data_IF_608811649355
#
_entry.id   IF_608811649355
#
_cell.length_a   1.000
_cell.length_b   1.000
_cell.length_c   1.000
_cell.angle_alpha   90.00
_cell.angle_beta   90.00
_cell.angle_gamma   90.00
#
_symmetry.space_group_name_H-M   'P 1'
#
loop_
_entity.id
_entity.type
_entity.pdbx_description
1 polymer ?
#
# COMPACT_ATOMS: atom_id res chain seq x y z
N UNK A 1 20.73 -67.03 24.40
CA UNK A 1 20.78 -65.54 24.72
C UNK A 1 20.49 -64.66 23.93
N UNK A 2 19.08 -64.24 23.52
CA UNK A 2 18.85 -63.79 22.30
C UNK A 2 18.37 -62.28 22.78
N UNK A 3 19.20 -61.20 22.04
CA UNK A 3 19.18 -59.77 22.12
C UNK A 3 18.43 -59.01 21.61
N UNK A 4 16.81 -58.61 22.11
CA UNK A 4 15.62 -58.31 21.43
C UNK A 4 16.71 -56.41 20.78
N UNK A 5 16.30 -56.34 19.49
CA UNK A 5 16.97 -55.14 18.81
C UNK A 5 15.32 -54.33 19.39
N UNK A 6 15.89 -53.13 20.04
CA UNK A 6 14.58 -52.21 20.26
C UNK A 6 14.39 -51.78 19.22
N UNK A 7 13.42 -51.63 18.83
CA UNK A 7 12.36 -50.35 17.90
C UNK A 7 12.94 -48.91 18.42
N UNK A 8 13.43 -47.88 17.80
CA UNK A 8 12.94 -46.51 17.87
C UNK A 8 11.38 -46.51 17.49
N UNK A 9 10.79 -46.73 17.98
CA UNK A 9 9.10 -45.99 18.00
C UNK A 9 9.08 -44.31 17.55
N UNK A 10 9.44 -44.25 16.82
CA UNK A 10 9.20 -42.44 15.58
C UNK A 10 7.89 -41.85 16.01
N UNK A 11 7.34 -42.02 17.91
CA UNK A 11 5.91 -41.20 17.75
C UNK A 11 6.00 -40.14 17.40
N UNK A 12 4.67 -40.02 16.16
CA UNK A 12 4.95 -38.67 15.13
C UNK A 12 4.06 -37.58 16.86
N UNK A 13 5.03 -36.31 17.08
CA UNK A 13 5.13 -35.55 17.90
C UNK A 13 4.67 -34.44 16.99
N UNK A 14 3.74 -34.04 16.09
CA UNK A 14 3.47 -33.36 15.66
C UNK A 14 2.50 -32.53 16.97
N UNK A 15 3.26 -31.13 17.39
CA UNK A 15 2.36 -30.73 18.30
C UNK A 15 0.73 -30.33 17.80
N UNK A 16 -0.04 -30.09 18.61
CA UNK A 16 -1.37 -30.01 17.94
C UNK A 16 -1.79 -29.25 17.68
N UNK A 17 -0.79 -27.62 18.02
CA UNK A 17 -1.05 -26.59 17.62
C UNK A 17 -0.55 -26.18 15.72
N UNK A 18 -0.03 -27.42 15.53
CA UNK A 18 0.51 -27.02 13.94
C UNK A 18 -1.27 -27.48 12.88
N UNK A 19 -2.06 -28.02 13.80
CA UNK A 19 -3.64 -28.12 13.04
C UNK A 19 -4.01 -26.41 12.59
N UNK A 20 -3.80 -25.32 13.18
CA UNK A 20 -4.02 -24.14 12.76
C UNK A 20 -3.61 -23.94 11.40
N UNK A 21 -3.21 -24.81 10.71
CA UNK A 21 -3.58 -24.19 9.07
C UNK A 21 -4.32 -24.23 8.20
N UNK A 22 -5.60 -24.04 9.14
CA UNK A 22 -6.91 -23.94 8.33
C UNK A 22 -7.19 -22.81 8.30
N UNK A 23 -6.81 -21.84 7.49
CA UNK A 23 -7.46 -20.51 6.64
C UNK A 23 -7.69 -19.40 8.11
N UNK A 24 -5.64 -18.72 7.65
CA UNK A 24 -6.09 -17.37 8.40
C UNK A 24 -6.86 -16.34 7.53
N UNK A 25 -7.77 -15.82 8.40
CA UNK A 25 -8.45 -14.88 7.27
C UNK A 25 -8.16 -14.10 6.27
N UNK A 26 -8.35 -14.26 5.15
CA UNK A 26 -7.62 -13.53 4.10
C UNK A 26 -7.55 -12.10 4.53
N UNK A 27 -6.33 -11.79 4.34
CA UNK A 27 -5.92 -10.11 5.17
C UNK A 27 -6.88 -9.13 4.03
N UNK A 28 -7.53 -7.98 4.78
CA UNK A 28 -8.26 -7.29 4.38
C UNK A 28 -7.29 -6.31 3.41
N UNK A 29 -8.48 -6.28 2.11
CA UNK A 29 -7.58 -5.39 0.97
C UNK A 29 -8.02 -3.96 1.38
N UNK A 30 -6.78 -3.27 1.74
CA UNK A 30 -6.70 -2.10 1.95
C UNK A 30 -6.48 -1.29 0.57
N UNK A 31 -5.90 -1.52 -0.66
CA UNK A 31 -5.85 -1.01 -1.95
C UNK A 31 -7.17 -1.21 -2.46
N UNK A 32 -7.67 -2.05 -2.83
CA UNK A 32 -8.99 -1.93 -3.77
C UNK A 32 -9.79 -1.25 -2.65
N UNK A 33 -9.68 -1.08 -1.14
CA UNK A 33 -10.88 0.10 -0.54
C UNK A 33 -10.43 1.33 -1.22
N UNK A 34 -9.29 1.79 -0.62
CA UNK A 34 -8.69 2.98 -1.21
C UNK A 34 -9.10 3.60 -2.61
N UNK A 35 -8.80 2.58 -3.76
CA UNK A 35 -8.98 2.78 -4.86
C UNK A 35 -10.21 3.07 -5.50
N UNK A 36 -11.29 2.51 -4.21
CA UNK A 36 -12.77 2.70 -4.38
C UNK A 36 -13.67 3.77 -4.17
N UNK A 37 -12.83 4.57 -3.04
CA UNK A 37 -13.11 5.55 -2.71
C UNK A 37 -12.57 6.97 -3.06
N UNK A 38 -11.00 6.41 -4.09
CA UNK A 38 -10.55 7.90 -4.96
C UNK A 38 -11.46 7.89 -5.88
N UNK A 39 -12.06 6.77 -6.70
CA UNK A 39 -12.62 6.35 -7.93
C UNK A 39 -14.39 7.44 -7.73
N UNK A 40 -14.81 6.86 -6.42
CA UNK A 40 -16.24 7.70 -6.12
C UNK A 40 -16.20 8.95 -5.87
N UNK A 41 -14.74 9.54 -5.64
CA UNK A 41 -14.71 10.93 -5.43
C UNK A 41 -14.38 11.50 -6.92
N UNK A 42 -13.52 11.00 -7.85
CA UNK A 42 -13.60 11.21 -9.23
C UNK A 42 -14.82 11.35 -9.82
N UNK A 43 -15.99 10.62 -9.33
CA UNK A 43 -17.11 10.50 -10.53
C UNK A 43 -17.80 11.37 -9.54
N UNK A 44 -17.90 11.88 -8.32
CA UNK A 44 -18.67 13.00 -7.67
C UNK A 44 -18.28 14.21 -8.15
N UNK A 45 -16.79 14.47 -9.21
CA UNK A 45 -16.26 15.47 -9.39
C UNK A 45 -15.72 16.45 -8.11
N UNK A 46 -15.71 15.67 -6.80
CA UNK A 46 -14.86 16.03 -5.72
C UNK A 46 -13.55 15.86 -5.44
N UNK A 47 -12.97 15.24 -6.13
CA UNK A 47 -11.44 14.72 -6.23
C UNK A 47 -10.81 16.15 -6.67
N UNK A 48 -10.07 16.37 -6.11
CA UNK A 48 -9.31 17.57 -6.02
C UNK A 48 -7.81 17.73 -6.80
N UNK A 49 -7.74 18.51 -7.87
CA UNK A 49 -5.72 18.67 -8.20
C UNK A 49 -5.12 19.75 -8.13
N UNK A 50 -3.96 19.68 -7.35
CA UNK A 50 -3.91 20.82 -6.49
C UNK A 50 -3.07 21.62 -7.83
N UNK A 51 -2.33 22.69 -8.06
CA UNK A 51 -2.36 23.76 -9.33
C UNK A 51 -0.43 23.80 -7.98
N UNK A 52 0.57 23.80 -9.02
CA UNK A 52 1.54 24.46 -7.93
C UNK A 52 2.02 25.56 -8.71
N UNK A 53 1.82 26.33 -7.72
CA UNK A 53 2.19 28.05 -8.14
C UNK A 53 3.01 28.27 -6.59
N UNK A 54 3.71 29.34 -7.01
CA UNK A 54 4.22 30.37 -5.84
C UNK A 54 4.35 31.53 -5.81
N UNK A 55 3.80 32.00 -4.60
CA UNK A 55 2.95 33.49 -4.86
C UNK A 55 4.95 34.56 -4.69
N UNK A 56 4.91 35.34 -5.88
CA UNK A 56 6.36 36.36 -5.46
C UNK A 56 5.48 37.82 -4.88
N UNK A 57 6.16 38.17 -3.65
CA UNK A 57 6.20 38.91 -2.69
C UNK A 57 6.09 39.87 -3.24
N UNK A 58 7.47 40.57 -3.70
CA UNK A 58 7.56 41.37 -4.55
C UNK A 58 6.54 42.10 -5.70
N UNK A 59 6.38 41.33 -6.15
CA UNK A 59 5.04 41.75 -7.31
C UNK A 59 3.49 41.32 -7.65
N UNK A 60 2.99 41.57 -6.24
CA UNK A 60 1.95 41.06 -5.86
C UNK A 60 0.54 41.28 -7.12
N UNK A 61 0.07 41.10 -8.01
CA UNK A 61 -1.01 39.53 -7.37
C UNK A 61 -0.02 38.52 -7.82
N UNK A 62 1.42 38.56 -8.55
CA UNK A 62 1.89 37.69 -9.48
C UNK A 62 2.15 36.13 -8.75
N UNK A 63 2.17 35.27 -9.16
CA UNK A 63 3.18 33.89 -8.83
C UNK A 63 3.32 33.33 -10.25
N UNK A 64 4.27 32.05 -10.11
CA UNK A 64 5.65 31.67 -10.63
C UNK A 64 5.30 30.02 -10.75
N UNK A 65 4.71 29.36 -11.79
CA UNK A 65 4.31 27.76 -11.62
C UNK A 65 6.10 27.43 -11.89
N UNK A 66 5.85 25.88 -11.33
CA UNK A 66 7.11 25.46 -11.25
C UNK A 66 7.98 24.88 -13.12
N UNK A 67 8.62 25.19 -13.59
CA UNK A 67 9.34 25.46 -15.18
C UNK A 67 9.67 24.06 -15.52
N UNK A 68 9.40 23.28 -16.15
CA UNK A 68 9.89 21.96 -16.60
C UNK A 68 10.84 23.04 -17.24
N UNK A 69 12.22 21.80 -17.35
CA UNK A 69 13.66 22.11 -17.89
C UNK A 69 13.75 22.87 -19.05
N UNK A 70 12.64 22.98 -20.15
CA UNK A 70 12.46 23.67 -21.05
C UNK A 70 12.20 25.15 -20.37
N UNK A 71 12.95 26.08 -20.83
CA UNK A 71 12.34 27.74 -19.90
C UNK A 71 11.71 28.12 -20.74
N UNK A 72 10.54 27.83 -20.99
CA UNK A 72 9.32 28.95 -21.23
C UNK A 72 8.79 29.19 -20.25
N UNK A 73 8.78 30.75 -20.04
CA UNK A 73 7.74 31.39 -18.97
C UNK A 73 6.83 31.60 -19.03
N UNK A 74 5.91 30.33 -18.08
CA UNK A 74 4.64 30.41 -18.50
C UNK A 74 4.38 31.77 -17.04
N UNK A 75 3.82 32.68 -17.43
CA UNK A 75 3.17 34.14 -16.69
C UNK A 75 1.58 33.62 -16.38
N UNK A 76 1.22 33.00 -15.50
CA UNK A 76 -0.39 33.04 -14.92
C UNK A 76 -0.39 34.65 -14.52
#
# INVERSE_FOLDING_TARGET
MSLRRIGRATSSLTPPWLLCADVLPTSFDYEGFFEQKISQKRTDNSYRVFNDINRLAERFPKARTPTLPFGVPTII
#
